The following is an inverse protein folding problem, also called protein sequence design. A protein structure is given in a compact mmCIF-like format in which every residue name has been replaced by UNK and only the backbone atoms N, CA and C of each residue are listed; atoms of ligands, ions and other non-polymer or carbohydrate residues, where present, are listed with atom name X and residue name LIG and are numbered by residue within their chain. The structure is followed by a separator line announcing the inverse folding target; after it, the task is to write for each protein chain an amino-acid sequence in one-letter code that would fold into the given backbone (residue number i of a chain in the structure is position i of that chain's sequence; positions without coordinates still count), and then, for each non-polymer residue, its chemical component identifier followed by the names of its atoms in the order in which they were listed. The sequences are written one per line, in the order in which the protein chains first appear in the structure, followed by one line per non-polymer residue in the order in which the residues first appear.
data_IF_863446415418
#
_entry.id   IF_863446415418
#
_cell.length_a   1.000
_cell.length_b   1.000
_cell.length_c   1.000
_cell.angle_alpha   90.00
_cell.angle_beta   90.00
_cell.angle_gamma   90.00
#
_symmetry.space_group_name_H-M   'P 1'
#
loop_
_entity.id
_entity.type
_entity.pdbx_description
1 polymer ?
#
# COMPACT_ATOMS: atom_id res chain seq x y z
N UNK A 1 43.63 36.56 -26.54
CA UNK A 1 43.59 35.07 -25.78
C UNK A 1 41.94 34.70 -25.23
N UNK A 2 40.89 33.67 -25.49
CA UNK A 2 39.98 33.99 -24.95
C UNK A 2 39.80 32.12 -24.00
N UNK A 3 39.09 32.71 -23.11
CA UNK A 3 38.63 32.01 -22.30
C UNK A 3 38.84 29.74 -22.10
N UNK A 4 39.26 29.83 -21.54
CA UNK A 4 39.00 28.21 -20.91
C UNK A 4 38.56 28.00 -19.33
N UNK A 5 37.37 28.64 -18.45
CA UNK A 5 37.34 27.97 -17.41
C UNK A 5 36.50 26.73 -17.47
N UNK A 6 37.38 25.68 -16.97
CA UNK A 6 36.95 24.36 -17.14
C UNK A 6 35.67 24.23 -15.74
N UNK A 7 34.86 23.85 -16.21
CA UNK A 7 33.93 23.34 -15.33
C UNK A 7 33.55 21.75 -15.34
N UNK A 8 33.67 21.63 -13.71
CA UNK A 8 33.71 20.40 -13.89
C UNK A 8 32.23 19.10 -14.69
N UNK A 9 32.49 17.94 -14.46
CA UNK A 9 31.03 17.20 -15.14
C UNK A 9 30.01 16.91 -13.99
N UNK A 10 29.14 17.73 -13.98
CA UNK A 10 27.50 17.57 -13.11
C UNK A 10 27.73 15.85 -13.19
N UNK A 11 27.38 15.10 -12.36
CA UNK A 11 27.05 13.88 -11.65
C UNK A 11 26.03 14.40 -10.83
N UNK A 12 25.27 13.79 -10.76
CA UNK A 12 24.58 12.41 -11.38
C UNK A 12 22.71 12.06 -11.41
N UNK A 13 22.67 11.87 -12.90
CA UNK A 13 21.09 11.25 -12.91
C UNK A 13 20.85 10.66 -11.76
N UNK A 14 20.01 10.55 -11.03
CA UNK A 14 19.30 9.83 -9.58
C UNK A 14 18.60 8.96 -10.74
N UNK A 15 19.30 7.72 -11.15
CA UNK A 15 18.30 7.02 -11.90
C UNK A 15 17.22 5.81 -11.63
N UNK A 16 16.07 5.59 -12.33
CA UNK A 16 14.92 4.58 -12.48
C UNK A 16 15.96 3.26 -11.23
N UNK A 17 17.13 3.03 -11.91
CA UNK A 17 17.41 1.50 -11.71
C UNK A 17 17.42 1.30 -10.36
N UNK A 18 17.66 2.02 -9.37
CA UNK A 18 17.76 2.14 -7.82
C UNK A 18 16.11 1.60 -6.89
N UNK A 19 15.65 2.19 -7.69
CA UNK A 19 13.55 1.74 -7.23
C UNK A 19 13.68 0.13 -7.64
N UNK A 20 13.99 0.18 -8.90
CA UNK A 20 13.85 -1.10 -9.38
C UNK A 20 14.61 -2.28 -8.38
N UNK A 21 15.73 -2.13 -8.50
CA UNK A 21 16.70 -2.93 -7.06
C UNK A 21 15.73 -3.13 -6.09
N UNK A 22 15.90 -1.63 -5.13
CA UNK A 22 14.73 -1.35 -4.16
C UNK A 22 13.50 -2.81 -4.21
N UNK A 23 12.93 -2.05 -4.81
CA UNK A 23 11.36 -3.10 -4.94
C UNK A 23 11.83 -4.54 -5.00
N UNK A 24 12.91 -5.14 -6.05
CA UNK A 24 13.16 -6.24 -6.27
C UNK A 24 13.19 -7.07 -4.25
N UNK A 25 14.75 -6.08 -3.41
CA UNK A 25 14.77 -6.61 -2.57
C UNK A 25 13.97 -7.00 -1.35
N UNK A 26 13.03 -5.53 -1.57
CA UNK A 26 11.72 -5.95 -0.52
C UNK A 26 10.68 -6.73 -0.41
N UNK A 27 10.16 -6.78 -1.84
CA UNK A 27 9.54 -7.97 -2.38
C UNK A 27 10.09 -9.60 -2.08
N UNK A 28 11.47 -9.64 -2.12
CA UNK A 28 12.25 -11.01 -1.76
C UNK A 28 12.00 -10.96 0.02
N UNK A 29 12.07 -10.11 0.67
CA UNK A 29 12.09 -9.77 1.87
C UNK A 29 10.59 -9.92 2.49
N UNK A 30 9.75 -9.45 1.81
CA UNK A 30 8.43 -10.10 2.16
C UNK A 30 7.93 -11.17 2.26
N UNK A 31 8.32 -11.86 0.81
CA UNK A 31 8.24 -13.04 0.71
C UNK A 31 8.47 -14.05 1.38
N UNK A 32 10.00 -13.79 1.93
CA UNK A 32 10.72 -14.75 2.90
C UNK A 32 9.88 -14.56 4.40
N UNK A 33 9.42 -13.64 4.39
CA UNK A 33 8.68 -14.06 6.00
C UNK A 33 7.20 -15.18 6.20
N UNK A 34 7.75 -15.89 7.63
CA UNK A 34 6.85 -16.70 7.37
C UNK A 34 5.00 -15.93 7.76
N UNK A 35 4.19 -17.37 7.46
CA UNK A 35 2.61 -16.68 7.44
C UNK A 35 2.10 -16.36 8.91
N UNK A 36 2.69 -17.18 9.86
CA UNK A 36 2.70 -16.46 11.34
C UNK A 36 2.86 -14.83 11.52
N UNK A 37 4.10 -14.45 10.78
CA UNK A 37 4.71 -13.28 11.44
C UNK A 37 3.67 -12.28 10.59
N UNK A 38 3.70 -12.55 9.37
CA UNK A 38 2.76 -11.87 8.29
C UNK A 38 1.35 -11.59 9.28
N UNK A 39 0.90 -12.77 9.50
CA UNK A 39 -0.21 -12.58 10.36
C UNK A 39 -0.16 -11.99 11.52
N UNK A 40 0.29 -11.60 12.64
CA UNK A 40 1.15 -11.13 13.85
C UNK A 40 1.00 -9.36 13.23
N UNK A 41 2.20 -9.05 12.52
CA UNK A 41 1.97 -7.83 12.21
C UNK A 41 1.09 -7.48 11.41
N UNK A 42 -0.02 -7.88 10.87
CA UNK A 42 -1.54 -7.58 9.89
C UNK A 42 -2.39 -7.36 11.48
N UNK A 43 -2.22 -7.44 12.53
CA UNK A 43 -3.08 -7.76 13.76
C UNK A 43 -2.29 -6.43 14.35
N UNK A 44 -1.03 -6.26 14.45
CA UNK A 44 -0.45 -5.06 15.51
C UNK A 44 -0.85 -3.85 13.89
N UNK A 45 -0.73 -4.18 13.40
CA UNK A 45 -1.41 -2.73 12.20
C UNK A 45 -2.99 -2.33 12.45
N UNK A 46 -3.87 -3.21 12.47
CA UNK A 46 -5.26 -2.97 12.94
C UNK A 46 -4.93 -2.55 14.24
N UNK A 47 -4.27 -2.98 15.55
CA UNK A 47 -4.56 -2.44 16.90
C UNK A 47 -4.25 -0.96 16.97
N UNK A 48 -3.10 -0.79 16.11
CA UNK A 48 -2.64 0.57 15.82
C UNK A 48 -2.99 1.21 15.21
N UNK A 49 -3.70 1.39 14.02
CA UNK A 49 -4.51 2.08 13.43
C UNK A 49 -5.93 2.52 14.23
N UNK A 50 -6.43 1.59 14.65
CA UNK A 50 -7.93 1.73 15.70
C UNK A 50 -7.24 2.91 17.14
N UNK A 51 -6.36 2.62 17.74
CA UNK A 51 -5.59 2.85 19.20
C UNK A 51 -5.25 4.54 18.67
N UNK A 52 -4.31 4.90 17.33
CA UNK A 52 -4.02 5.85 17.37
C UNK A 52 -4.52 7.07 16.62
N UNK A 53 -5.34 6.79 15.50
CA UNK A 53 -6.01 7.46 14.77
C UNK A 53 -7.91 7.31 14.65
N UNK A 54 -8.17 8.56 14.26
CA UNK A 54 -9.67 8.96 14.67
C UNK A 54 -10.33 8.10 13.88
N UNK A 55 -10.29 6.83 13.37
CA UNK A 55 -11.24 6.19 12.10
C UNK A 55 -12.65 5.99 12.09
N UNK A 56 -13.25 6.46 13.65
CA UNK A 56 -14.56 6.70 13.14
C UNK A 56 -14.79 8.34 12.58
N UNK A 57 -14.02 9.11 12.62
CA UNK A 57 -14.52 10.26 12.43
C UNK A 57 -13.93 10.94 10.85
N UNK A 58 -13.44 9.97 10.27
CA UNK A 58 -12.90 9.93 8.76
C UNK A 58 -14.41 9.64 7.77
N UNK A 59 -14.55 10.37 7.14
CA UNK A 59 -15.48 10.47 5.57
C UNK A 59 -15.41 8.75 4.90
N UNK A 60 -13.88 9.08 4.44
CA UNK A 60 -13.58 7.49 3.75
C UNK A 60 -11.90 7.20 4.03
N UNK A 61 -12.10 5.60 3.97
CA UNK A 61 -10.76 5.30 4.09
C UNK A 61 -10.12 4.30 2.88
N UNK A 62 -9.18 4.68 2.04
CA UNK A 62 -8.55 3.96 0.70
C UNK A 62 -8.00 3.16 1.91
N UNK A 63 -8.06 1.69 0.72
CA UNK A 63 -7.76 0.14 1.43
C UNK A 63 -7.71 -0.34 0.07
N UNK A 64 -6.13 -1.09 0.64
CA UNK A 64 -6.20 -2.01 -0.81
C UNK A 64 -6.31 -3.25 -0.44
N UNK A 65 -6.95 -4.72 -1.02
CA UNK A 65 -7.27 -5.75 -1.09
C UNK A 65 -5.77 -6.35 -1.35
N UNK A 66 -5.70 -7.27 -0.26
CA UNK A 66 -4.34 -7.99 0.00
C UNK A 66 -4.07 -9.07 -1.06
N UNK A 67 -2.89 -9.21 -1.60
CA UNK A 67 -2.51 -10.31 -2.47
C UNK A 67 -1.74 -11.49 -1.36
N UNK A 68 -2.42 -12.32 -0.63
CA UNK A 68 -1.81 -13.00 0.02
C UNK A 68 -0.81 -14.24 -0.49
N UNK A 69 -0.69 -14.34 -1.62
CA UNK A 69 0.75 -15.23 -1.88
C UNK A 69 1.64 -13.87 -2.16
N UNK A 70 1.98 -12.71 -2.10
CA UNK A 70 2.58 -12.21 -2.13
C UNK A 70 3.41 -11.29 -0.55
N UNK A 71 2.24 -12.23 0.63
CA UNK A 71 2.70 -12.30 1.81
C UNK A 71 2.82 -10.46 2.46
N UNK A 72 1.36 -10.17 1.64
CA UNK A 72 0.69 -8.75 2.38
C UNK A 72 -0.16 -8.22 3.63
N UNK A 73 -0.02 -7.21 4.06
CA UNK A 73 -0.55 -7.09 5.36
C UNK A 73 -2.04 -7.58 4.98
N UNK A 74 -2.68 -8.60 5.85
CA UNK A 74 -3.98 -8.76 5.80
C UNK A 74 -5.20 -7.48 6.31
N UNK A 75 -5.19 -6.71 5.25
CA UNK A 75 -6.08 -5.39 5.47
C UNK A 75 -7.44 -5.79 5.70
N UNK A 76 -8.07 -6.92 5.47
CA UNK A 76 -9.20 -7.17 5.59
C UNK A 76 -9.84 -7.29 7.13
N UNK A 77 -9.02 -7.28 8.07
CA UNK A 77 -8.63 -7.05 9.42
C UNK A 77 -9.09 -5.74 9.63
N UNK A 78 -8.64 -4.98 8.63
CA UNK A 78 -9.13 -2.99 9.57
C UNK A 78 -11.08 -3.38 8.54
N UNK A 79 -11.09 -3.30 7.36
CA UNK A 79 -12.16 -3.46 6.50
C UNK A 79 -13.28 -4.30 8.01
N UNK A 80 -13.62 -5.65 8.13
CA UNK A 80 -14.20 -6.26 9.45
C UNK A 80 -14.18 -5.62 10.53
N UNK A 81 -13.25 -4.83 10.76
CA UNK A 81 -13.51 -4.29 12.22
C UNK A 81 -14.21 -3.03 12.19
N UNK A 82 -14.47 -2.28 11.01
CA UNK A 82 -14.91 -0.91 10.37
C UNK A 82 -16.64 -1.31 10.26
N UNK A 83 -16.97 -2.69 9.70
CA UNK A 83 -17.90 -3.34 9.91
C UNK A 83 -18.68 -3.56 10.58
N UNK A 84 -17.95 -4.21 11.51
CA UNK A 84 -18.21 -4.70 13.02
C UNK A 84 -18.75 -3.79 13.73
N UNK A 85 -17.56 -2.90 13.85
CA UNK A 85 -18.11 -1.72 14.85
C UNK A 85 -18.89 -0.61 14.04
N UNK A 86 -19.75 -0.85 12.89
CA UNK A 86 -20.78 -0.20 12.42
C UNK A 86 -20.11 1.26 12.09
N UNK A 87 -18.71 1.76 12.12
CA UNK A 87 -18.14 2.93 11.67
C UNK A 87 -18.98 3.63 10.92
N UNK A 88 -19.15 4.90 10.97
CA UNK A 88 -19.20 5.78 9.56
C UNK A 88 -18.59 5.76 8.72
N UNK A 89 -17.03 5.31 8.33
CA UNK A 89 -16.12 5.78 7.78
C UNK A 89 -16.65 4.61 6.21
N UNK A 90 -16.60 5.06 5.23
CA UNK A 90 -16.59 4.12 4.08
C UNK A 90 -15.16 3.50 3.38
N UNK A 91 -15.14 2.56 2.88
CA UNK A 91 -14.21 1.86 2.78
C UNK A 91 -13.95 2.19 0.86
N UNK A 92 -12.87 2.54 0.66
CA UNK A 92 -12.56 2.27 -0.96
C UNK A 92 -11.73 1.87 -1.57
N UNK A 93 -11.69 0.75 -2.08
CA UNK A 93 -10.38 0.10 -2.78
C UNK A 93 -10.50 0.33 -4.40
N UNK A 94 -9.24 0.47 -4.84
CA UNK A 94 -8.44 0.72 -5.80
C UNK A 94 -8.54 -0.77 -6.66
N UNK A 95 -9.04 -0.69 -7.80
CA UNK A 95 -9.10 -1.48 -9.51
C UNK A 95 -8.39 -0.96 -10.28
N UNK A 96 -7.38 -1.64 -10.99
CA UNK A 96 -6.79 -1.42 -11.66
C UNK A 96 -7.29 -1.92 -12.73
N UNK A 97 -7.61 -0.65 -14.32
CA UNK A 97 -8.57 -0.70 -15.43
C UNK A 97 -7.86 -1.80 -16.07
N UNK A 98 -8.57 -2.12 -17.67
CA UNK A 98 -8.12 -3.24 -18.60
C UNK A 98 -6.47 -2.24 -19.10
N UNK A 99 -6.60 -1.37 -19.01
CA UNK A 99 -5.79 -0.29 -19.66
C UNK A 99 -4.36 -0.70 -18.66
N UNK A 100 -4.16 -1.50 -17.77
CA UNK A 100 -3.28 -1.48 -16.77
C UNK A 100 -2.28 -0.29 -16.46
N UNK A 101 -3.12 0.97 -16.70
CA UNK A 101 -2.58 2.18 -16.47
C UNK A 101 -3.67 2.98 -15.39
N UNK A 102 -4.78 2.52 -15.39
CA UNK A 102 -5.54 3.52 -14.66
C UNK A 102 -5.59 2.66 -13.65
N UNK A 103 -6.13 3.62 -12.47
CA UNK A 103 -6.73 2.73 -11.44
C UNK A 103 -7.99 4.01 -10.80
N UNK A 104 -9.03 3.33 -10.75
CA UNK A 104 -10.32 3.76 -10.10
C UNK A 104 -10.77 3.02 -8.70
N UNK A 105 -11.33 4.31 -8.06
CA UNK A 105 -12.17 3.91 -6.56
C UNK A 105 -13.35 3.64 -6.55
N UNK A 106 -13.93 1.93 -5.98
CA UNK A 106 -14.80 1.70 -5.75
C UNK A 106 -15.13 1.98 -4.38
N UNK A 107 -16.14 1.97 -3.95
CA UNK A 107 -17.11 1.91 -2.57
C UNK A 107 -16.93 0.22 -2.38
N UNK A 108 -16.01 -0.17 -1.29
CA UNK A 108 -16.31 -1.27 -0.41
C UNK A 108 -17.25 -1.73 0.23
N UNK A 109 -18.21 -2.69 0.45
CA UNK A 109 -19.45 -2.96 0.68
C UNK A 109 -19.43 -4.39 1.53
N UNK A 110 -20.21 -5.12 2.61
CA UNK A 110 -20.15 -6.54 2.57
C UNK A 110 -21.10 -7.26 1.52
N UNK A 111 -21.93 -6.46 0.89
CA UNK A 111 -22.43 -6.61 -0.38
C UNK A 111 -21.89 -6.76 -2.33
N UNK A 112 -20.36 -5.92 -1.69
CA UNK A 112 -19.92 -6.01 -2.75
C UNK A 112 -19.55 -7.35 -3.90
N UNK A 113 -19.70 -8.03 -4.37
CA UNK A 113 -18.67 -9.04 -5.03
C UNK A 113 -17.37 -9.18 -5.57
N UNK A 114 -16.87 -9.58 -4.99
CA UNK A 114 -15.42 -9.54 -5.87
C UNK A 114 -15.19 -10.85 -6.44
N UNK A 115 -14.87 -10.17 -7.55
CA UNK A 115 -14.43 -11.25 -9.52
C UNK A 115 -12.93 -11.28 -9.47
#
# INVERSE_FOLDING_TARGET
MPQTKSHPPQTKSHSPMLKAELRRQMLARRRALPAAEVAARSQGLREQLFAHFPVADWRWLSVFLPIPHQHEPDTWLLVREIWARQLPTRLAVPVVQPDGQTLRHFQLTPETALV
#
